data_IF_023800547823
#
_entry.id   IF_023800547823
#
_cell.length_a   1.000
_cell.length_b   1.000
_cell.length_c   1.000
_cell.angle_alpha   90.00
_cell.angle_beta   90.00
_cell.angle_gamma   90.00
#
_symmetry.space_group_name_H-M   'P 1'
#
loop_
_entity.id
_entity.type
_entity.pdbx_description
1 polymer ?
#
# COMPACT_ATOMS: atom_id res chain seq x y z
N UNK A 1 4.74 15.95 -19.18
CA UNK A 1 5.13 15.24 -17.73
C UNK A 1 4.27 14.68 -16.99
N UNK A 2 4.15 13.71 -16.38
CA UNK A 2 3.42 12.74 -15.59
C UNK A 2 2.15 13.72 -15.05
N UNK A 3 1.05 14.03 -14.92
CA UNK A 3 0.23 14.87 -13.78
C UNK A 3 0.69 14.21 -12.55
N UNK A 4 -0.24 15.00 -11.72
CA UNK A 4 0.36 15.11 -9.97
C UNK A 4 -0.24 13.53 -9.69
N UNK A 5 -1.69 13.05 -9.95
CA UNK A 5 -2.16 11.96 -9.85
C UNK A 5 -1.12 10.89 -9.90
N UNK A 6 -1.05 10.77 -11.19
CA UNK A 6 -0.03 9.63 -11.88
C UNK A 6 1.31 9.36 -11.03
N UNK A 7 1.84 10.71 -10.95
CA UNK A 7 3.19 10.70 -9.94
C UNK A 7 2.61 9.91 -8.18
N UNK A 8 1.17 10.33 -7.75
CA UNK A 8 1.35 10.28 -6.25
C UNK A 8 0.96 8.91 -6.73
N UNK A 9 -0.09 7.69 -7.48
CA UNK A 9 -0.36 6.20 -7.61
C UNK A 9 1.10 5.96 -7.66
N UNK A 10 2.47 6.04 -9.00
CA UNK A 10 2.94 5.07 -8.87
C UNK A 10 3.95 4.98 -8.15
N UNK A 11 4.49 6.30 -7.47
CA UNK A 11 5.70 6.70 -6.35
C UNK A 11 5.12 7.53 -5.37
N UNK A 12 3.88 6.97 -4.72
CA UNK A 12 3.49 7.64 -3.78
C UNK A 12 3.91 6.35 -2.56
N UNK A 13 4.59 6.81 -1.45
CA UNK A 13 4.71 5.98 -0.56
C UNK A 13 4.24 6.36 1.01
N UNK A 14 3.68 5.19 1.34
CA UNK A 14 2.91 5.11 2.83
C UNK A 14 3.60 5.23 3.83
N UNK A 15 3.27 5.99 5.18
CA UNK A 15 3.44 5.70 6.03
C UNK A 15 2.58 5.31 7.64
N UNK A 16 2.67 5.21 8.64
CA UNK A 16 1.73 4.98 9.78
C UNK A 16 1.75 5.78 10.64
N UNK A 17 2.50 7.32 9.95
CA UNK A 17 2.89 8.74 10.86
C UNK A 17 1.43 9.10 10.52
N UNK A 18 1.05 10.30 11.57
CA UNK A 18 -0.33 11.32 11.35
C UNK A 18 0.04 11.79 10.80
N UNK A 19 -1.24 12.99 9.31
CA UNK A 19 -0.79 13.98 8.54
C UNK A 19 -0.87 12.86 7.01
N UNK A 20 -1.58 14.19 6.33
CA UNK A 20 -1.78 13.53 4.57
C UNK A 20 -1.14 13.55 3.98
N UNK A 21 -0.09 14.72 3.80
CA UNK A 21 1.07 14.99 2.88
C UNK A 21 2.17 15.19 4.19
N UNK A 22 3.22 13.93 4.03
CA UNK A 22 4.74 13.79 4.68
C UNK A 22 5.83 14.80 4.11
N UNK A 23 5.67 14.99 3.29
CA UNK A 23 6.48 15.68 1.82
C UNK A 23 7.09 14.82 0.88
N UNK A 24 8.24 14.72 0.61
CA UNK A 24 9.10 14.16 -0.31
C UNK A 24 10.52 13.62 -0.03
N UNK A 25 10.80 12.40 0.31
CA UNK A 25 11.76 12.14 0.36
C UNK A 25 13.11 12.47 -0.46
N UNK A 26 13.66 13.08 0.88
CA UNK A 26 14.71 13.66 0.14
C UNK A 26 15.89 12.61 -1.24
N UNK A 27 15.95 11.52 -0.56
CA UNK A 27 16.58 10.75 -1.79
C UNK A 27 16.27 9.94 -2.77
N UNK A 28 14.72 9.71 -2.59
CA UNK A 28 14.27 9.19 -4.14
C UNK A 28 13.48 9.78 -4.85
N UNK A 29 13.19 11.02 -3.85
CA UNK A 29 12.19 12.12 -4.73
C UNK A 29 11.09 11.44 -4.72
N UNK A 30 10.74 10.39 -3.70
CA UNK A 30 8.98 9.75 -3.76
C UNK A 30 8.18 11.05 -3.01
N UNK A 31 7.05 11.01 -3.12
CA UNK A 31 6.13 11.56 -1.99
C UNK A 31 5.71 10.91 -1.40
N UNK A 32 5.69 11.33 0.14
CA UNK A 32 5.33 10.44 1.33
C UNK A 32 3.72 10.80 2.11
N UNK A 33 3.31 9.90 2.35
CA UNK A 33 1.22 10.17 2.67
C UNK A 33 1.76 9.04 3.92
N UNK A 34 0.69 9.88 4.57
CA UNK A 34 0.61 9.58 6.23
C UNK A 34 -0.89 8.85 6.40
N UNK A 35 -1.69 8.60 7.50
CA UNK A 35 -2.70 7.51 7.52
C UNK A 35 -3.77 9.09 7.44
N UNK A 36 -3.68 9.88 7.36
CA UNK A 36 -4.94 10.78 7.37
C UNK A 36 -5.08 10.32 5.86
N UNK A 37 -4.43 10.94 4.65
CA UNK A 37 -4.64 10.90 3.45
C UNK A 37 -4.84 9.12 3.16
N UNK A 38 -4.21 8.26 3.52
CA UNK A 38 -4.94 6.27 3.30
C UNK A 38 -6.22 6.70 3.30
N UNK A 39 -6.84 7.14 4.83
CA UNK A 39 -8.11 7.07 5.05
C UNK A 39 -9.20 7.73 4.41
N UNK A 40 -8.83 9.05 4.02
CA UNK A 40 -9.68 9.67 3.39
C UNK A 40 -9.67 9.17 1.73
N UNK A 41 -9.18 8.92 1.51
CA UNK A 41 -8.99 8.35 0.14
C UNK A 41 -9.39 6.86 0.29
N UNK A 42 -9.22 5.73 1.07
CA UNK A 42 -10.46 4.73 1.09
C UNK A 42 -11.65 5.18 1.17
N UNK A 43 -11.75 5.92 2.04
CA UNK A 43 -13.42 6.59 2.20
C UNK A 43 -14.30 7.58 1.23
N UNK A 44 -13.06 8.35 -0.20
CA UNK A 44 -13.35 8.59 -0.99
C UNK A 44 -14.13 7.61 -2.22
N UNK A 45 -13.26 6.83 -1.80
CA UNK A 45 -13.28 5.81 -3.62
C UNK A 45 -14.35 4.66 -2.81
N UNK A 46 -14.61 4.69 -1.53
CA UNK A 46 -15.78 3.62 -0.80
C UNK A 46 -14.85 2.07 -0.92
N UNK A 47 -13.40 1.67 -0.97
CA UNK A 47 -12.95 0.97 -0.56
C UNK A 47 -12.01 0.65 0.71
N UNK A 48 -12.27 -1.09 0.83
CA UNK A 48 -12.14 -1.37 2.03
C UNK A 48 -10.50 -2.19 2.28
N UNK A 49 -10.14 -2.14 1.11
CA UNK A 49 -8.78 -3.15 1.02
C UNK A 49 -7.68 -2.17 -0.37
N UNK A 50 -6.80 -1.78 -0.19
CA UNK A 50 -5.50 -1.40 -1.13
C UNK A 50 -4.71 -2.81 -0.79
N UNK A 51 -4.34 -2.99 -1.74
CA UNK A 51 -3.47 -3.75 -2.17
C UNK A 51 -2.01 -3.46 -3.40
N UNK A 52 -1.06 -3.03 -2.97
CA UNK A 52 -0.19 -2.21 -3.39
C UNK A 52 1.68 -2.89 -2.94
N UNK A 53 2.46 -2.58 -4.14
CA UNK A 53 3.67 -3.22 -4.28
C UNK A 53 4.93 -2.06 -3.47
N UNK A 54 5.86 -2.01 -4.24
CA UNK A 54 6.54 -0.66 -4.39
C UNK A 54 7.93 -0.20 -3.02
N UNK A 55 6.77 -0.58 -1.88
CA UNK A 55 7.96 -0.50 -0.84
C UNK A 55 8.93 -1.31 0.47
N UNK A 56 9.77 -1.89 -0.45
CA UNK A 56 10.56 -2.97 0.36
C UNK A 56 10.47 -3.56 1.50
N UNK A 57 10.81 -2.07 2.25
CA UNK A 57 10.65 -1.42 3.79
C UNK A 57 9.48 -1.80 5.09
N UNK A 58 8.01 -1.65 3.92
CA UNK A 58 7.13 -1.59 4.25
C UNK A 58 6.39 -2.59 5.38
N UNK A 59 5.76 -2.55 6.39
CA UNK A 59 5.09 -3.65 6.96
C UNK A 59 4.45 -3.99 6.03
N UNK A 60 4.02 -5.52 6.33
CA UNK A 60 2.76 -6.34 5.28
C UNK A 60 1.54 -5.51 5.48
N UNK A 61 0.94 -5.34 6.75
CA UNK A 61 0.05 -5.23 6.61
C UNK A 61 -0.20 -3.27 7.13
N UNK A 62 -0.89 -2.14 7.08
CA UNK A 62 -0.91 -0.98 7.47
C UNK A 62 -2.54 -0.65 7.47
N UNK A 63 -2.15 0.78 8.41
CA UNK A 63 -3.54 1.06 8.51
C UNK A 63 -4.83 0.39 8.92
N UNK A 64 -4.74 -0.74 10.35
CA UNK A 64 -5.84 -1.45 10.87
C UNK A 64 -6.05 -2.47 9.42
N UNK A 65 -4.68 -2.98 8.78
CA UNK A 65 -5.10 -4.09 7.94
C UNK A 65 -5.69 -3.59 7.03
N UNK A 66 -6.19 -2.37 6.39
CA UNK A 66 -6.65 -1.66 4.98
C UNK A 66 -5.59 -2.09 3.75
N UNK A 67 -4.50 -1.68 4.25
CA UNK A 67 -3.45 -2.03 3.10
C UNK A 67 -2.18 -3.00 3.48
N UNK A 68 -2.44 -3.79 1.94
CA UNK A 68 -1.39 -4.80 1.99
C UNK A 68 -0.70 -4.19 1.39
N UNK A 69 0.80 -4.85 1.39
CA UNK A 69 2.24 -4.81 0.73
C UNK A 69 2.72 -5.92 0.72
N UNK A 70 2.63 -6.51 -0.91
CA UNK A 70 3.02 -7.33 -1.61
C UNK A 70 3.86 -7.47 -2.27
N UNK A 71 5.07 -8.34 -2.22
CA UNK A 71 6.31 -8.37 -2.90
C UNK A 71 6.75 -9.47 -3.97
N UNK A 72 7.04 -9.72 -5.06
CA UNK A 72 6.55 -10.56 -5.95
C UNK A 72 8.03 -10.85 -6.59
N UNK A 73 9.52 -9.75 -6.50
CA UNK A 73 10.90 -10.04 -7.03
C UNK A 73 11.65 -10.29 -6.22
N UNK A 74 12.56 -11.31 -6.78
CA UNK A 74 14.16 -11.72 -6.63
C UNK A 74 14.96 -10.63 -6.39
N UNK A 75 14.54 -9.45 -7.10
CA UNK A 75 15.82 -8.25 -6.37
C UNK A 75 15.64 -8.06 -5.42
N UNK A 76 14.85 -8.09 -4.24
CA UNK A 76 15.22 -7.75 -3.04
C UNK A 76 15.17 -9.36 -1.80
N UNK A 77 16.16 -9.14 -0.68
CA UNK A 77 15.50 -10.08 0.59
C UNK A 77 14.50 -10.53 0.88
N UNK A 78 13.34 -9.76 0.65
CA UNK A 78 12.38 -9.29 1.09
C UNK A 78 11.48 -11.26 0.91
N UNK A 79 10.73 -11.79 1.61
CA UNK A 79 9.93 -12.85 1.19
C UNK A 79 8.69 -12.57 0.49
N UNK A 80 8.76 -13.29 -1.01
CA UNK A 80 8.17 -13.47 -2.35
C UNK A 80 6.57 -13.80 -2.18
N UNK A 81 5.62 -13.14 -2.15
CA UNK A 81 4.39 -13.46 -1.77
C UNK A 81 3.56 -12.84 -2.95
N UNK A 82 2.30 -13.86 -2.88
CA UNK A 82 1.03 -13.54 -3.71
C UNK A 82 0.18 -13.12 -2.86
N UNK A 83 -0.95 -12.48 -3.21
CA UNK A 83 -2.14 -12.59 -2.27
C UNK A 83 -2.96 -12.93 -3.54
N UNK A 84 -3.95 -13.63 -2.61
CA UNK A 84 -5.07 -14.61 -3.00
C UNK A 84 -6.47 -13.80 -2.35
N UNK A 85 -7.81 -13.43 -3.59
CA UNK A 85 -8.62 -13.12 -3.04
C UNK A 85 -9.89 -14.39 -3.47
N UNK A 86 -10.56 -14.62 -2.32
CA UNK A 86 -11.94 -15.78 -2.24
C UNK A 86 -13.31 -14.83 -2.62
N UNK A 87 -13.73 -14.51 -3.96
CA UNK A 87 -14.84 -13.89 -3.81
C UNK A 87 -16.12 -14.59 -3.28
N UNK A 88 -16.01 -15.69 -2.87
CA UNK A 88 -17.20 -16.30 -2.42
C UNK A 88 -17.38 -15.86 -1.31
N UNK A 89 -16.40 -15.29 -0.45
CA UNK A 89 -15.97 -14.73 0.78
C UNK A 89 -15.96 -13.32 1.21
N UNK A 90 -16.86 -13.07 1.83
CA UNK A 90 -16.89 -11.32 2.85
C UNK A 90 -15.88 -11.08 2.60
N UNK A 91 -15.10 -9.61 1.89
CA UNK A 91 -13.80 -9.13 2.04
C UNK A 91 -13.73 -7.97 2.83
N UNK A 92 -13.39 -7.97 4.27
CA UNK A 92 -13.88 -6.61 5.77
C UNK A 92 -12.32 -6.34 5.27
N UNK A 93 -11.36 -6.66 5.50
CA UNK A 93 -9.56 -6.43 5.26
C UNK A 93 -8.64 -7.06 4.72
N UNK A 94 -7.75 -6.96 4.80
CA UNK A 94 -6.58 -7.45 3.33
C UNK A 94 -6.05 -8.58 4.34
N UNK A 95 -6.56 -9.01 5.76
CA UNK A 95 -6.55 -10.39 6.44
C UNK A 95 -7.40 -11.41 5.90
N UNK A 96 -8.56 -11.08 4.87
CA UNK A 96 -9.52 -12.09 4.63
C UNK A 96 -8.54 -12.73 2.96
N UNK A 97 -7.35 -11.97 2.88
CA UNK A 97 -6.72 -12.62 2.09
C UNK A 97 -5.90 -13.34 1.70
N UNK A 98 -5.86 -14.51 1.32
CA UNK A 98 -4.90 -15.66 1.23
C UNK A 98 -3.31 -15.15 1.48
N UNK A 99 -2.51 -15.46 2.02
CA UNK A 99 -0.77 -14.99 1.76
C UNK A 99 -0.24 -16.26 1.38
N UNK A 100 0.20 -16.29 -0.05
CA UNK A 100 1.01 -17.54 -0.29
C UNK A 100 2.87 -17.25 -0.41
N UNK A 101 3.38 -17.91 -0.11
CA UNK A 101 5.17 -17.79 -0.52
C UNK A 101 5.29 -18.04 -1.37
N UNK A 102 6.76 -17.68 -2.57
CA UNK A 102 6.79 -18.43 -3.81
C UNK A 102 8.45 -18.44 -4.14
#
# INVERSE_FOLDING_TARGET
ALCKEWRQITWGDFTDEKGEYLGTDPFTGRPQFGQDYFLKIMKRFRKKVLIRSHQPTSPLFMFDNQCLTIFTSSAYIRERTIAIADFKKSIKTAKDLEIKKI
#
